data_IF_539340185683
#
_entry.id   IF_539340185683
#
_cell.length_a   1.000
_cell.length_b   1.000
_cell.length_c   1.000
_cell.angle_alpha   90.00
_cell.angle_beta   90.00
_cell.angle_gamma   90.00
#
_symmetry.space_group_name_H-M   'P 1'
#
loop_
_entity.id
_entity.type
_entity.pdbx_description
1 polymer ?
#
# COMPACT_ATOMS: atom_id res chain seq x y z
N UNK A 1 8.52 8.63 -17.31
CA UNK A 1 7.91 7.60 -16.12
C UNK A 1 8.68 6.67 -15.66
N UNK A 2 9.43 6.86 -14.45
CA UNK A 2 9.58 5.83 -13.53
C UNK A 2 8.44 5.66 -12.66
N UNK A 3 7.89 4.96 -12.29
CA UNK A 3 6.37 4.56 -10.93
C UNK A 3 7.32 3.65 -9.98
N UNK A 4 8.52 4.28 -9.92
CA UNK A 4 9.28 3.62 -8.31
C UNK A 4 9.70 4.71 -6.99
N UNK A 5 8.60 4.13 -6.31
CA UNK A 5 9.33 4.60 -5.07
C UNK A 5 10.09 4.07 -3.80
N UNK A 6 10.76 5.24 -2.93
CA UNK A 6 11.58 4.79 -2.52
C UNK A 6 11.33 3.87 -1.04
N UNK A 7 9.80 4.33 -0.81
CA UNK A 7 9.03 3.75 0.27
C UNK A 7 7.95 3.92 -0.02
N UNK A 8 6.88 2.92 0.81
CA UNK A 8 5.56 2.91 1.16
C UNK A 8 4.86 3.98 1.18
N UNK A 9 5.35 4.83 1.72
CA UNK A 9 4.47 6.27 2.51
C UNK A 9 4.80 7.11 1.11
N UNK A 10 5.68 7.33 0.69
CA UNK A 10 5.98 7.88 -0.70
C UNK A 10 5.26 7.15 -1.92
N UNK A 11 4.95 6.32 -1.82
CA UNK A 11 4.06 5.61 -3.26
C UNK A 11 2.65 5.70 -2.52
N UNK A 12 1.70 5.94 -1.19
CA UNK A 12 1.02 6.44 -0.65
C UNK A 12 0.66 7.78 -0.90
N UNK A 13 1.02 8.58 -0.67
CA UNK A 13 1.17 9.73 -0.78
C UNK A 13 0.28 10.70 -1.54
N UNK A 14 -0.82 11.37 -0.66
CA UNK A 14 -2.04 12.32 -1.38
C UNK A 14 -2.52 11.32 -1.96
N UNK A 15 -2.90 10.00 -1.94
CA UNK A 15 -3.61 9.08 -2.52
C UNK A 15 -4.65 8.28 -1.75
N UNK A 16 -4.38 7.90 -0.35
CA UNK A 16 -5.12 7.78 0.58
C UNK A 16 -6.27 8.84 1.02
N UNK A 17 -7.74 8.16 1.65
CA UNK A 17 -8.97 8.98 2.08
C UNK A 17 -10.04 7.79 2.93
N UNK A 18 -10.38 8.55 3.77
CA UNK A 18 -11.14 8.14 4.51
C UNK A 18 -12.36 7.24 3.61
N UNK A 19 -13.03 6.00 3.93
CA UNK A 19 -13.93 5.13 3.50
C UNK A 19 -13.41 4.98 2.07
N UNK A 20 -12.50 4.68 1.58
CA UNK A 20 -11.81 3.88 0.19
C UNK A 20 -11.53 2.50 0.37
N UNK A 21 -12.60 1.86 -0.72
CA UNK A 21 -11.81 0.02 -0.51
C UNK A 21 -11.13 -0.14 -1.73
N UNK A 22 -10.29 -0.81 -0.77
CA UNK A 22 -8.80 -1.09 -1.05
C UNK A 22 -8.97 -2.81 -1.26
N UNK A 23 -8.45 -3.01 -2.84
CA UNK A 23 -8.60 -4.09 -3.07
C UNK A 23 -6.83 -5.10 -2.41
N UNK A 24 -6.88 -6.01 -1.93
CA UNK A 24 -5.46 -6.26 -1.36
C UNK A 24 -5.10 -7.19 -1.83
N UNK A 25 -3.97 -7.91 -2.03
CA UNK A 25 -3.72 -9.56 -2.27
C UNK A 25 -3.09 -10.17 -1.46
N UNK A 26 -3.11 -11.67 -1.30
CA UNK A 26 -2.48 -12.58 -0.40
C UNK A 26 -3.38 -13.66 0.09
N UNK A 27 -2.63 -14.73 0.81
CA UNK A 27 -3.15 -15.76 1.34
C UNK A 27 -2.79 -16.09 2.93
N UNK A 28 -3.54 -16.16 3.77
CA UNK A 28 -2.69 -15.50 5.33
C UNK A 28 -1.75 -14.83 5.00
N UNK A 29 -0.46 -15.12 5.61
CA UNK A 29 0.84 -14.39 5.47
C UNK A 29 1.27 -14.65 4.46
N UNK A 30 1.11 -15.28 3.17
CA UNK A 30 1.93 -15.39 1.94
C UNK A 30 1.41 -14.30 0.67
N UNK A 31 2.24 -13.85 0.30
CA UNK A 31 1.96 -12.12 -0.85
C UNK A 31 0.85 -11.68 -0.06
N UNK A 32 1.60 -11.12 1.09
CA UNK A 32 0.68 -10.17 1.54
C UNK A 32 1.60 -8.46 0.96
N UNK A 33 0.35 -7.51 0.97
CA UNK A 33 1.96 -6.08 0.64
C UNK A 33 2.37 -5.76 1.73
N UNK A 34 2.77 -5.67 2.66
CA UNK A 34 2.93 -6.27 4.50
C UNK A 34 3.42 -4.75 4.60
N UNK A 35 4.42 -3.54 3.56
CA UNK A 35 5.21 -2.46 3.52
C UNK A 35 4.17 -1.67 3.07
N UNK A 36 3.07 -1.86 2.54
CA UNK A 36 2.16 -1.06 2.00
C UNK A 36 0.52 -0.92 3.47
N UNK A 37 0.53 -2.03 4.02
CA UNK A 37 -0.08 -2.18 4.97
C UNK A 37 0.37 -1.18 6.10
N UNK A 38 1.57 -1.47 6.31
CA UNK A 38 1.96 -1.03 7.48
C UNK A 38 2.30 0.73 7.44
N UNK A 39 2.21 1.16 5.96
CA UNK A 39 1.98 2.50 5.64
C UNK A 39 0.33 3.69 5.94
N UNK A 40 -0.12 2.34 6.03
CA UNK A 40 -1.77 2.64 6.29
C UNK A 40 -1.90 2.80 7.57
N UNK A 41 -1.46 2.02 8.50
CA UNK A 41 -1.55 1.77 10.01
C UNK A 41 -0.47 3.23 10.94
#
# INVERSE_FOLDING_TARGET
MKKVYTNATEALDGLLKDGMFISAGGFGLCGIPELLIDAIV
#
